data_IF_109223824816
#
_entry.id   IF_109223824816
#
_cell.length_a   1.000
_cell.length_b   1.000
_cell.length_c   1.000
_cell.angle_alpha   90.00
_cell.angle_beta   90.00
_cell.angle_gamma   90.00
#
_symmetry.space_group_name_H-M   'P 1'
#
loop_
_entity.id
_entity.type
_entity.pdbx_description
1 polymer ?
#
# COMPACT_ATOMS: atom_id res chain seq x y z
N UNK A 1 4.95 9.42 -18.98
CA UNK A 1 6.31 10.56 -18.66
C UNK A 1 4.95 11.17 -17.60
N UNK A 2 5.12 10.40 -16.58
CA UNK A 2 4.31 11.17 -14.98
C UNK A 2 3.09 10.57 -15.01
N UNK A 3 1.93 11.14 -14.64
CA UNK A 3 0.60 11.63 -14.59
C UNK A 3 -0.09 11.21 -15.59
N UNK A 4 -0.95 10.31 -15.50
CA UNK A 4 -1.59 10.44 -17.07
C UNK A 4 -2.60 11.46 -16.48
N UNK A 5 -3.38 11.85 -18.14
CA UNK A 5 -3.97 13.19 -18.01
C UNK A 5 -5.52 12.71 -17.07
N UNK A 6 -6.17 13.61 -15.80
CA UNK A 6 -6.46 12.99 -15.44
C UNK A 6 -6.25 12.37 -13.86
N UNK A 7 -5.40 11.85 -13.60
CA UNK A 7 -4.79 11.08 -12.32
C UNK A 7 -5.40 11.89 -11.19
N UNK A 8 -5.41 11.37 -10.18
CA UNK A 8 -5.45 12.06 -9.22
C UNK A 8 -4.20 12.44 -8.16
N UNK A 9 -2.95 11.55 -8.90
CA UNK A 9 -1.76 11.33 -8.29
C UNK A 9 -1.18 12.99 -8.74
N UNK A 10 -0.13 13.00 -7.39
CA UNK A 10 0.34 14.46 -7.49
C UNK A 10 1.56 13.90 -6.54
N UNK A 11 2.70 14.80 -7.66
CA UNK A 11 4.09 14.30 -7.55
C UNK A 11 4.84 15.26 -8.45
N UNK A 12 6.02 15.33 -8.23
CA UNK A 12 6.98 16.19 -9.21
C UNK A 12 8.04 15.29 -10.16
N UNK A 13 8.67 15.51 -11.07
CA UNK A 13 9.42 14.73 -12.28
C UNK A 13 11.18 15.19 -11.44
N UNK A 14 11.60 14.37 -11.30
CA UNK A 14 13.09 14.27 -11.02
C UNK A 14 13.79 13.27 -11.84
N UNK A 15 14.81 14.43 -12.54
CA UNK A 15 15.78 13.44 -13.57
C UNK A 15 15.06 13.41 -15.09
N UNK A 16 14.46 14.41 -15.22
CA UNK A 16 13.46 14.03 -16.74
C UNK A 16 14.37 13.91 -17.40
N UNK A 17 14.64 13.30 -18.09
CA UNK A 17 15.80 13.01 -19.78
C UNK A 17 15.32 13.15 -21.01
N UNK A 18 14.92 14.22 -21.54
CA UNK A 18 13.66 13.65 -22.76
C UNK A 18 14.67 13.14 -23.79
N UNK A 19 15.99 12.92 -23.84
CA UNK A 19 16.83 11.74 -25.01
C UNK A 19 16.37 10.79 -24.71
N UNK A 20 16.86 10.13 -23.30
CA UNK A 20 16.24 8.77 -22.23
C UNK A 20 14.51 8.78 -22.44
N UNK A 21 13.74 9.33 -22.81
CA UNK A 21 12.54 9.36 -22.42
C UNK A 21 12.44 8.91 -21.02
N UNK A 22 13.13 9.01 -19.85
CA UNK A 22 13.13 8.57 -18.79
C UNK A 22 12.96 9.58 -17.94
N UNK A 23 12.21 9.49 -17.06
CA UNK A 23 11.81 10.48 -15.72
C UNK A 23 11.09 9.81 -14.74
N UNK A 24 11.92 10.15 -13.56
CA UNK A 24 11.31 9.50 -11.69
C UNK A 24 10.68 10.87 -11.45
N UNK A 25 9.34 9.59 -10.92
CA UNK A 25 8.61 10.37 -9.77
C UNK A 25 8.52 10.67 -8.22
N UNK A 26 8.53 12.02 -8.01
CA UNK A 26 8.84 12.12 -6.45
C UNK A 26 7.72 12.59 -5.80
N UNK A 27 7.38 12.26 -4.65
CA UNK A 27 6.23 12.21 -4.50
C UNK A 27 5.95 11.86 -2.61
N UNK A 28 5.30 12.02 -2.02
CA UNK A 28 4.71 11.61 -0.53
C UNK A 28 3.83 10.44 -1.18
N UNK A 29 3.53 9.18 -0.63
CA UNK A 29 2.88 7.99 -0.69
C UNK A 29 1.28 8.28 -0.74
N UNK A 30 0.70 9.33 -0.06
CA UNK A 30 -0.13 9.88 0.24
C UNK A 30 -0.77 10.48 -1.16
N UNK A 31 0.06 12.02 -1.45
CA UNK A 31 -0.10 12.66 -2.64
C UNK A 31 -0.17 11.80 -4.11
N UNK A 32 0.79 10.57 -3.54
CA UNK A 32 0.84 9.62 -5.16
C UNK A 32 -0.28 8.81 -4.92
N UNK A 33 -1.06 8.20 -3.95
CA UNK A 33 -2.16 7.57 -4.17
C UNK A 33 -3.66 8.65 -4.66
N UNK A 34 -3.43 9.76 -4.70
CA UNK A 34 -4.73 10.77 -4.78
C UNK A 34 -5.03 11.51 -3.65
N UNK A 35 -4.74 11.30 -3.01
CA UNK A 35 -5.22 11.78 -1.35
C UNK A 35 -5.25 13.25 -0.89
N UNK A 36 -3.97 13.73 -1.43
CA UNK A 36 -4.08 15.50 -1.81
C UNK A 36 -5.00 15.89 -2.94
N UNK A 37 -5.12 15.51 -4.24
CA UNK A 37 -6.22 16.29 -4.98
C UNK A 37 -7.36 15.38 -4.16
N UNK A 38 -7.87 14.75 -3.41
CA UNK A 38 -9.19 13.97 -3.38
C UNK A 38 -9.21 15.02 -2.50
N UNK A 39 -8.64 15.82 -1.17
CA UNK A 39 -8.42 16.38 0.01
C UNK A 39 -9.02 18.09 -0.95
N UNK A 40 -8.30 18.35 -1.77
CA UNK A 40 -8.47 19.32 -2.84
C UNK A 40 -9.89 19.67 -3.27
N UNK A 41 -10.50 18.62 -3.70
CA UNK A 41 -11.57 18.75 -4.64
C UNK A 41 -12.79 18.71 -3.51
N UNK A 42 -12.49 18.02 -1.94
CA UNK A 42 -13.50 17.98 -0.73
C UNK A 42 -14.59 17.00 -1.49
N UNK A 43 -14.09 15.22 -1.78
CA UNK A 43 -14.93 14.33 -2.39
C UNK A 43 -14.40 13.24 -1.08
N UNK A 44 -15.70 13.07 -0.30
CA UNK A 44 -14.99 11.75 0.54
C UNK A 44 -15.28 10.44 -0.31
N UNK A 45 -15.42 10.55 -1.39
CA UNK A 45 -15.30 9.09 -1.76
C UNK A 45 -14.39 8.80 -2.27
N UNK A 46 -13.85 9.93 -3.06
CA UNK A 46 -12.09 9.77 -3.53
C UNK A 46 -11.08 10.12 -2.47
N UNK A 47 -11.47 10.54 -1.49
CA UNK A 47 -10.46 10.34 -0.44
C UNK A 47 -10.45 8.96 0.37
N UNK A 48 -11.70 8.36 0.40
CA UNK A 48 -11.64 7.11 0.71
C UNK A 48 -10.98 5.86 -0.08
N UNK A 49 -11.80 6.09 -1.27
CA UNK A 49 -10.41 5.08 -2.41
C UNK A 49 -8.58 5.64 -2.26
N UNK A 50 -8.29 6.51 -1.98
CA UNK A 50 -7.01 7.20 -1.51
C UNK A 50 -6.29 6.68 -0.73
N UNK A 51 -7.50 6.23 0.59
CA UNK A 51 -6.79 5.73 2.04
C UNK A 51 -6.74 4.39 1.90
N UNK A 52 -7.79 3.88 1.23
CA UNK A 52 -7.69 2.24 0.49
C UNK A 52 -6.23 2.22 0.08
N UNK A 53 -6.66 2.89 -0.69
CA UNK A 53 -5.02 2.88 -1.74
C UNK A 53 -3.83 2.75 -1.18
N UNK A 54 -3.82 3.70 0.01
CA UNK A 54 -2.72 3.86 0.51
C UNK A 54 -2.46 2.36 1.47
N UNK A 55 -3.55 1.91 1.85
CA UNK A 55 -3.29 0.87 3.12
C UNK A 55 -3.18 -0.88 2.34
N UNK A 56 -3.64 -1.05 1.43
CA UNK A 56 -3.65 -1.73 -0.10
C UNK A 56 -1.64 -1.52 -0.52
N UNK A 57 -1.39 -0.88 -0.49
CA UNK A 57 -0.13 -0.75 -0.97
C UNK A 57 0.89 -1.03 0.24
N UNK A 58 0.78 -0.89 1.47
CA UNK A 58 1.47 -0.74 2.55
C UNK A 58 1.22 -1.85 3.02
N UNK A 59 0.26 -2.89 2.86
CA UNK A 59 -0.02 -4.35 3.20
C UNK A 59 0.62 -5.04 2.30
N UNK A 60 0.79 -4.94 0.62
CA UNK A 60 1.45 -5.54 -0.11
C UNK A 60 3.29 -5.23 0.50
N UNK A 61 3.50 -4.23 0.71
CA UNK A 61 4.98 -4.24 1.31
C UNK A 61 5.37 -4.89 2.24
N UNK A 62 4.68 -4.82 3.64
CA UNK A 62 4.73 -5.70 4.77
C UNK A 62 4.62 -7.17 4.57
N UNK A 63 3.58 -7.66 3.18
CA UNK A 63 4.21 -9.12 2.59
C UNK A 63 5.09 -9.49 2.22
N UNK A 64 6.08 -8.37 2.00
CA UNK A 64 7.55 -8.91 0.87
C UNK A 64 8.13 -9.63 1.87
N UNK A 65 9.17 -10.42 1.45
CA UNK A 65 10.57 -10.73 2.01
C UNK A 65 11.24 -9.68 2.63
N UNK A 66 12.30 -9.79 3.58
CA UNK A 66 12.76 -8.40 4.09
C UNK A 66 12.33 -7.55 5.11
N UNK A 67 12.90 -6.97 5.75
CA UNK A 67 12.46 -5.83 6.50
C UNK A 67 12.05 -4.44 5.87
N UNK A 68 10.23 -4.73 6.26
CA UNK A 68 9.54 -3.19 6.01
C UNK A 68 10.30 -2.06 6.19
N UNK A 69 10.34 -1.62 4.91
CA UNK A 69 10.67 0.33 5.42
C UNK A 69 10.08 1.51 5.21
N UNK A 70 8.99 1.82 6.21
CA UNK A 70 8.01 3.03 6.31
C UNK A 70 9.04 4.31 6.60
N UNK A 71 8.78 4.95 5.21
CA UNK A 71 8.90 6.53 5.29
C UNK A 71 8.30 7.47 6.35
N UNK A 72 9.03 8.32 6.82
CA UNK A 72 8.46 9.29 7.59
C UNK A 72 7.39 9.96 7.29
N UNK A 73 6.13 9.74 7.41
CA UNK A 73 5.10 10.62 7.15
C UNK A 73 4.18 9.81 6.76
N UNK A 74 4.62 8.56 5.97
CA UNK A 74 3.41 7.74 5.14
C UNK A 74 2.58 7.30 6.14
N UNK A 75 2.97 6.52 7.28
CA UNK A 75 2.13 6.36 9.01
C UNK A 75 0.87 7.23 8.98
N UNK A 76 0.95 8.43 8.59
CA UNK A 76 -0.23 9.61 9.06
C UNK A 76 -0.70 9.58 7.78
N UNK A 77 -0.02 9.44 6.25
CA UNK A 77 -0.91 10.10 5.30
C UNK A 77 -0.41 11.66 5.24
N UNK A 78 1.03 11.76 5.37
CA UNK A 78 1.48 13.05 4.85
C UNK A 78 1.26 13.55 3.42
N UNK A 79 1.10 14.13 3.09
CA UNK A 79 1.04 14.84 1.53
C UNK A 79 2.36 15.73 1.54
N UNK A 80 2.88 15.94 -0.17
CA UNK A 80 3.34 16.62 -0.25
C UNK A 80 3.89 18.37 0.17
N UNK A 81 4.97 18.44 0.01
CA UNK A 81 5.50 19.45 0.52
C UNK A 81 6.21 20.46 -0.56
N UNK A 82 5.24 21.80 -0.59
CA UNK A 82 5.81 22.43 -1.95
C UNK A 82 6.93 23.49 -1.31
N UNK A 83 6.86 23.78 -0.33
CA UNK A 83 7.41 25.18 0.38
C UNK A 83 9.47 25.18 -0.02
N UNK A 84 9.56 23.81 -0.51
CA UNK A 84 10.78 23.27 -0.41
C UNK A 84 11.17 24.36 -1.95
N UNK A 85 10.13 25.00 -2.81
CA UNK A 85 10.57 25.87 -3.90
C UNK A 85 11.30 27.27 -3.33
N UNK A 86 10.53 27.39 -2.01
CA UNK A 86 10.69 28.78 -1.53
C UNK A 86 12.41 29.19 -0.52
N UNK A 87 13.03 27.37 -0.39
CA UNK A 87 13.82 27.68 -0.04
C UNK A 87 15.42 28.65 0.10
N UNK A 88 15.88 29.48 0.82
CA UNK A 88 16.93 30.33 0.31
C UNK A 88 18.22 30.04 -0.79
N UNK A 89 18.20 28.11 -0.27
CA UNK A 89 19.31 27.58 -0.68
C UNK A 89 18.90 27.34 -2.34
N UNK A 90 19.53 27.84 -3.29
CA UNK A 90 18.69 27.75 -4.37
C UNK A 90 18.64 26.33 -5.02
N UNK A 91 20.18 25.56 -4.25
CA UNK A 91 20.04 23.79 -5.09
C UNK A 91 19.02 23.06 -4.27
N UNK A 92 18.47 23.18 -3.20
CA UNK A 92 17.48 22.61 -2.63
C UNK A 92 15.92 23.21 -3.41
N UNK A 93 15.79 24.95 -3.53
CA UNK A 93 14.53 24.74 -4.21
C UNK A 93 14.58 24.24 -5.94
N UNK A 94 16.03 24.49 -6.37
CA UNK A 94 15.53 23.43 -7.72
C UNK A 94 15.62 21.62 -7.30
N UNK A 95 15.73 21.32 -6.53
CA UNK A 95 15.64 19.46 -6.29
C UNK A 95 14.20 19.49 -5.87
N UNK A 96 13.51 18.54 -7.07
CA UNK A 96 12.26 18.48 -6.13
C UNK A 96 11.84 16.83 -5.80
N UNK A 97 12.91 16.14 -5.02
CA UNK A 97 13.28 15.14 -4.23
C UNK A 97 13.10 16.09 -3.22
N UNK A 98 12.99 17.22 -2.34
CA UNK A 98 12.31 17.94 -0.97
C UNK A 98 10.90 17.92 -1.40
N UNK A 99 10.24 17.72 -2.03
CA UNK A 99 8.43 17.57 -1.96
C UNK A 99 8.22 16.49 -1.38
N UNK A 100 8.83 15.70 -1.04
CA UNK A 100 8.38 14.20 -0.02
C UNK A 100 9.55 14.46 1.22
N UNK A 101 10.45 15.23 1.47
CA UNK A 101 11.21 15.63 2.36
C UNK A 101 10.84 16.70 3.52
N UNK A 102 9.67 17.06 3.36
CA UNK A 102 8.90 18.11 4.73
C UNK A 102 9.36 17.55 5.73
N UNK A 103 9.27 18.95 6.94
CA UNK A 103 8.72 18.55 8.09
C UNK A 103 7.55 17.49 8.33
N UNK A 104 8.01 16.30 9.62
CA UNK A 104 7.39 15.69 10.10
C UNK A 104 5.72 16.59 10.38
N UNK A 105 4.46 16.13 9.69
CA UNK A 105 3.33 17.00 10.50
C UNK A 105 2.54 16.23 11.40
N UNK A 106 2.86 16.87 12.59
CA UNK A 106 2.08 16.43 13.89
C UNK A 106 0.73 16.80 14.43
N UNK A 107 0.48 18.17 13.42
CA UNK A 107 -1.04 19.07 13.14
C UNK A 107 -1.61 18.18 11.91
N UNK A 108 -1.68 17.08 11.95
CA UNK A 108 -2.60 16.42 10.58
C UNK A 108 -3.84 16.30 11.10
N UNK A 109 -4.87 16.38 10.17
CA UNK A 109 -6.72 16.15 10.78
C UNK A 109 -6.33 14.70 11.12
N UNK A 110 -7.21 14.44 12.45
CA UNK A 110 -6.45 13.37 13.25
C UNK A 110 -7.18 12.04 13.04
N UNK A 111 -8.75 12.17 12.56
CA UNK A 111 -9.46 11.29 11.78
C UNK A 111 -8.95 10.11 10.76
N UNK A 112 -8.55 10.82 10.09
CA UNK A 112 -7.62 10.38 8.33
C UNK A 112 -6.37 9.63 8.98
N UNK A 113 -5.35 10.42 9.99
CA UNK A 113 -4.22 9.94 10.36
C UNK A 113 -3.91 9.30 11.01
N UNK A 114 -4.84 8.54 12.15
CA UNK A 114 -5.38 7.55 12.85
C UNK A 114 -5.83 6.11 12.06
N UNK A 115 -6.71 6.45 11.16
CA UNK A 115 -6.95 5.74 10.30
C UNK A 115 -5.64 5.20 9.14
N UNK A 116 -4.69 5.24 8.93
CA UNK A 116 -4.22 5.03 8.31
C UNK A 116 -2.71 4.46 9.39
N UNK A 117 -2.80 4.96 10.45
CA UNK A 117 -1.95 4.38 11.26
C UNK A 117 -2.50 3.14 12.22
N UNK A 118 -3.44 3.13 12.27
CA UNK A 118 -4.48 1.96 13.30
C UNK A 118 -4.37 0.56 11.71
N UNK A 119 -4.70 1.20 10.65
CA UNK A 119 -4.43 0.30 9.43
C UNK A 119 -2.86 -0.33 9.37
N UNK A 120 -1.97 0.35 9.57
CA UNK A 120 -0.67 0.06 9.28
C UNK A 120 0.10 -0.85 10.56
N UNK A 121 -0.38 -0.19 11.95
CA UNK A 121 -0.40 -0.99 13.03
C UNK A 121 -0.97 -2.70 13.00
N UNK A 122 -1.65 -2.69 12.61
CA UNK A 122 -2.74 -3.49 12.45
C UNK A 122 -1.71 -5.02 11.66
N UNK A 123 -1.28 -4.37 10.16
CA UNK A 123 -0.42 -5.22 9.17
C UNK A 123 0.93 -5.32 10.59
N UNK A 124 1.28 -4.23 11.00
CA UNK A 124 2.45 -4.98 11.40
C UNK A 124 2.23 -6.08 12.89
N UNK A 125 1.68 -5.60 13.69
CA UNK A 125 1.16 -6.78 14.52
C UNK A 125 0.89 -8.15 14.00
N UNK A 126 0.33 -8.49 13.16
CA UNK A 126 0.18 -9.47 12.57
C UNK A 126 0.94 -9.72 12.12
N UNK A 127 2.24 -9.05 10.94
CA UNK A 127 3.88 -9.60 10.61
C UNK A 127 4.18 -9.87 12.03
N UNK A 128 4.08 -9.48 13.06
CA UNK A 128 4.97 -10.04 14.44
C UNK A 128 4.33 -11.55 14.27
N UNK A 129 2.88 -11.55 14.67
CA UNK A 129 2.22 -12.69 15.70
C UNK A 129 2.86 -14.11 15.04
N UNK A 130 2.78 -13.77 13.44
CA UNK A 130 2.41 -15.52 12.38
C UNK A 130 3.85 -15.66 11.55
N UNK A 131 4.51 -16.79 12.33
CA UNK A 131 5.86 -17.38 11.68
C UNK A 131 5.90 -17.14 10.54
N UNK A 132 5.37 -17.31 9.44
CA UNK A 132 5.49 -17.02 8.53
C UNK A 132 5.81 -15.93 7.00
N UNK A 133 5.91 -15.11 8.17
CA UNK A 133 6.44 -13.83 7.55
C UNK A 133 7.89 -13.60 8.12
N UNK A 134 8.77 -14.83 8.70
CA UNK A 134 9.94 -14.99 8.97
C UNK A 134 10.81 -14.89 7.33
N UNK A 135 12.14 -14.53 7.30
CA UNK A 135 12.98 -14.67 6.20
C UNK A 135 13.04 -15.76 5.80
N UNK A 136 12.76 -16.82 6.80
CA UNK A 136 13.09 -18.52 6.43
C UNK A 136 11.89 -19.00 5.77
N UNK A 137 11.03 -18.56 5.81
CA UNK A 137 9.87 -18.83 5.12
C UNK A 137 9.52 -19.10 3.47
N UNK A 138 9.15 -20.34 3.18
CA UNK A 138 8.93 -20.09 1.68
C UNK A 138 8.19 -19.31 0.98
N UNK A 139 8.32 -18.53 0.14
CA UNK A 139 7.09 -17.57 -0.71
C UNK A 139 7.18 -17.37 -2.14
N UNK A 140 5.55 -17.92 -2.51
CA UNK A 140 5.39 -17.62 -3.82
C UNK A 140 4.29 -17.09 -4.07
N UNK A 141 4.12 -16.24 -5.98
CA UNK A 141 2.64 -16.42 -6.18
C UNK A 141 1.66 -17.47 -6.59
N UNK A 142 0.54 -17.37 -6.16
CA UNK A 142 -0.50 -18.39 -6.77
C UNK A 142 -1.46 -17.65 -7.74
N UNK A 143 -1.61 -18.28 -8.86
CA UNK A 143 -2.14 -18.03 -10.13
C UNK A 143 -4.19 -17.75 -9.85
N UNK A 144 -4.11 -16.30 -10.02
CA UNK A 144 -5.42 -15.64 -9.74
C UNK A 144 -6.14 -15.64 -10.80
N UNK A 145 -5.75 -16.09 -12.05
CA UNK A 145 -6.45 -16.18 -13.35
C UNK A 145 -7.06 -14.93 -13.65
N UNK A 146 -6.65 -13.62 -13.06
CA UNK A 146 -6.76 -12.07 -12.86
C UNK A 146 -5.70 -11.45 -13.10
N UNK A 147 -5.34 -10.68 -13.96
CA UNK A 147 -4.64 -9.69 -14.13
C UNK A 147 -4.85 -8.56 -13.72
N UNK A 148 -5.31 -8.44 -12.59
CA UNK A 148 -5.26 -7.47 -11.84
C UNK A 148 -5.38 -7.54 -10.36
N UNK A 149 -5.17 -8.91 -10.18
CA UNK A 149 -4.77 -8.88 -8.25
C UNK A 149 -4.12 -9.99 -8.53
N UNK A 150 -2.89 -9.94 -7.81
CA UNK A 150 -1.93 -10.79 -6.75
C UNK A 150 -2.27 -11.51 -5.55
N UNK A 151 -1.69 -12.76 -5.95
CA UNK A 151 -1.82 -13.34 -4.76
C UNK A 151 -0.49 -14.10 -4.27
N UNK A 152 -0.38 -13.66 -3.21
CA UNK A 152 1.33 -13.93 -2.36
C UNK A 152 0.85 -14.86 -1.37
N UNK A 153 1.91 -16.06 -1.78
CA UNK A 153 1.73 -17.68 -0.30
C UNK A 153 3.23 -17.19 0.17
N UNK A 154 3.04 -17.51 1.76
CA UNK A 154 4.32 -17.36 2.45
C UNK A 154 3.79 -19.01 3.47
N UNK A 155 4.75 -19.80 3.81
CA UNK A 155 4.71 -20.68 4.43
C UNK A 155 6.28 -20.75 5.38
N UNK A 156 5.49 -21.27 6.58
CA UNK A 156 6.95 -21.72 7.32
C UNK A 156 6.50 -22.95 8.24
N UNK A 157 7.15 -23.95 7.94
CA UNK A 157 6.24 -25.40 9.06
C UNK A 157 5.20 -25.80 8.31
N UNK A 158 4.45 -25.49 9.54
CA UNK A 158 2.96 -25.67 9.31
C UNK A 158 1.89 -24.86 9.61
N UNK A 159 2.64 -23.66 8.74
CA UNK A 159 1.72 -22.49 8.85
C UNK A 159 1.82 -21.71 7.93
N UNK A 160 0.67 -21.51 7.18
CA UNK A 160 0.60 -20.70 5.98
C UNK A 160 -0.13 -19.08 6.05
N UNK A 161 0.57 -18.15 5.99
CA UNK A 161 -0.71 -16.65 5.30
C UNK A 161 -0.32 -16.39 3.57
N UNK A 162 -1.53 -16.20 3.58
CA UNK A 162 -1.43 -15.84 1.58
C UNK A 162 -2.64 -14.64 2.17
N UNK A 163 -1.81 -13.74 1.45
CA UNK A 163 -2.17 -12.41 1.00
C UNK A 163 -2.54 -12.61 -0.56
N UNK A 164 -3.72 -11.79 -0.74
CA UNK A 164 -4.49 -11.35 -1.69
C UNK A 164 -4.43 -9.72 -2.04
N UNK A 165 -4.28 -9.32 -3.36
CA UNK A 165 -4.52 -7.80 -3.49
C UNK A 165 -4.71 -7.52 -4.75
N UNK A 166 -5.88 -6.36 -5.02
CA UNK A 166 -6.47 -5.92 -6.28
C UNK A 166 -5.79 -4.74 -6.34
N UNK A 167 -4.82 -4.73 -7.52
CA UNK A 167 -4.14 -3.39 -7.92
C UNK A 167 -5.15 -2.64 -8.84
N UNK A 168 -6.96 -2.61 -8.94
CA UNK A 168 -7.74 -1.93 -9.87
C UNK A 168 -8.40 -0.99 -9.08
N UNK A 169 -9.26 -0.24 -9.08
CA UNK A 169 -10.41 0.37 -8.74
C UNK A 169 -11.80 0.00 -8.45
N UNK A 170 -11.37 -0.96 -9.32
CA UNK A 170 -12.89 -1.80 -9.66
C UNK A 170 -13.12 -2.96 -8.57
N UNK A 171 -14.25 -3.58 -8.11
CA UNK A 171 -14.05 -5.00 -7.76
C UNK A 171 -13.71 -6.15 -8.83
N UNK A 172 -13.19 -6.90 -8.17
CA UNK A 172 -11.95 -8.03 -8.74
C UNK A 172 -12.44 -9.45 -8.13
N UNK A 173 -12.51 -10.48 -8.76
CA UNK A 173 -12.35 -11.84 -8.16
C UNK A 173 -10.99 -12.46 -8.41
N UNK A 174 -10.65 -12.96 -7.27
CA UNK A 174 -9.17 -14.18 -7.21
C UNK A 174 -9.89 -15.09 -7.43
N UNK A 175 -9.43 -15.54 -8.50
CA UNK A 175 -9.82 -16.99 -8.61
C UNK A 175 -9.05 -18.07 -8.41
N UNK A 176 -8.71 -18.35 -6.94
CA UNK A 176 -8.05 -19.39 -6.07
C UNK A 176 -8.53 -20.44 -5.41
N UNK A 177 -8.26 -21.26 -5.60
CA UNK A 177 -8.82 -22.70 -4.49
C UNK A 177 -7.52 -23.34 -3.58
N UNK A 178 -7.38 -22.89 -2.23
CA UNK A 178 -6.90 -23.51 -1.68
C UNK A 178 -7.45 -24.58 -0.44
N UNK A 179 -8.96 -25.29 -1.07
CA UNK A 179 -8.96 -26.06 -0.40
C UNK A 179 -10.23 -25.63 0.77
N UNK A 180 -10.69 -27.02 1.22
CA UNK A 180 -12.09 -26.20 2.48
C UNK A 180 -12.03 -25.68 3.87
N UNK A 181 -10.83 -26.05 4.24
CA UNK A 181 -9.90 -25.44 5.75
C UNK A 181 -10.06 -24.17 6.16
N UNK A 182 -10.70 -23.43 6.91
CA UNK A 182 -11.03 -22.17 6.74
C UNK A 182 -9.49 -21.73 7.27
N UNK A 183 -9.67 -19.94 6.69
CA UNK A 183 -8.34 -19.40 7.18
C UNK A 183 -8.90 -18.05 8.02
N UNK A 184 -8.18 -17.93 9.02
CA UNK A 184 -8.49 -16.82 9.75
C UNK A 184 -7.99 -15.34 9.14
N UNK A 185 -8.92 -14.50 8.88
CA UNK A 185 -8.52 -13.19 8.50
C UNK A 185 -7.64 -12.43 9.74
N UNK A 186 -6.31 -12.15 9.53
CA UNK A 186 -5.96 -11.32 10.23
C UNK A 186 -5.90 -9.67 10.23
N UNK A 187 -6.41 -9.07 8.94
CA UNK A 187 -7.00 -7.48 9.06
C UNK A 187 -8.09 -7.81 8.71
N UNK A 188 -8.80 -8.24 9.04
CA UNK A 188 -10.16 -8.43 9.17
C UNK A 188 -10.97 -8.82 10.48
N UNK A 189 -11.99 -9.74 10.38
CA UNK A 189 -13.13 -10.40 11.53
C UNK A 189 -13.06 -12.10 11.06
N UNK A 190 -12.81 -12.35 11.95
CA UNK A 190 -13.11 -13.95 11.64
C UNK A 190 -12.30 -14.97 10.56
N UNK A 191 -13.14 -16.37 10.18
CA UNK A 191 -12.52 -17.03 9.09
C UNK A 191 -13.09 -17.54 8.27
N UNK A 192 -12.85 -17.23 6.95
CA UNK A 192 -13.10 -17.73 5.53
C UNK A 192 -12.39 -19.11 4.58
N UNK A 193 -13.20 -19.51 4.05
CA UNK A 193 -12.18 -20.62 2.55
C UNK A 193 -11.78 -19.65 1.64
N UNK A 194 -10.78 -20.00 1.49
CA UNK A 194 -10.23 -18.76 0.16
C UNK A 194 -10.91 -19.81 -1.02
N UNK A 195 -12.14 -19.43 -1.51
CA UNK A 195 -12.38 -19.85 -2.94
C UNK A 195 -12.73 -18.88 -4.01
N UNK A 196 -12.28 -18.58 -4.60
CA UNK A 196 -12.98 -17.56 -5.53
C UNK A 196 -13.19 -15.88 -4.52
N UNK A 197 -12.07 -15.63 -3.77
CA UNK A 197 -12.01 -14.23 -3.05
C UNK A 197 -12.75 -13.01 -4.29
N UNK A 198 -13.76 -12.38 -3.53
CA UNK A 198 -13.83 -11.15 -4.34
C UNK A 198 -13.22 -10.33 -3.42
N UNK A 199 -12.58 -9.37 -3.65
CA UNK A 199 -12.13 -7.63 -3.22
C UNK A 199 -12.96 -6.64 -4.34
N UNK A 200 -13.23 -5.63 -3.15
CA UNK A 200 -13.45 -4.21 -3.92
C UNK A 200 -12.03 -3.66 -4.31
N UNK A 201 -12.62 -2.47 -5.17
CA UNK A 201 -11.13 -1.59 -5.66
C UNK A 201 -10.05 -1.41 -4.45
N UNK A 202 -8.55 -1.82 -4.74
CA UNK A 202 -7.66 -1.78 -3.99
C UNK A 202 -8.27 -2.67 -2.88
N UNK A 203 -9.05 -3.50 -2.86
CA UNK A 203 -9.11 -4.34 -1.75
C UNK A 203 -7.65 -5.54 -1.44
N UNK A 204 -7.90 -5.54 -0.10
CA UNK A 204 -6.65 -6.44 0.46
C UNK A 204 -7.49 -7.46 1.31
N UNK A 205 -6.40 -8.38 1.41
CA UNK A 205 -6.78 -9.40 2.79
C UNK A 205 -5.35 -9.89 3.16
N UNK A 206 -5.32 -10.49 4.46
CA UNK A 206 -4.31 -11.16 5.08
C UNK A 206 -4.63 -12.83 5.68
N UNK A 207 -4.91 -13.77 4.97
CA UNK A 207 -5.18 -15.00 5.41
C UNK A 207 -4.17 -15.71 6.17
N UNK A 208 -4.33 -16.68 7.18
CA UNK A 208 -3.59 -17.28 7.88
C UNK A 208 -4.55 -18.56 8.49
N UNK A 209 -3.54 -19.98 7.71
CA UNK A 209 -3.74 -20.71 8.85
C UNK A 209 -3.08 -21.58 9.17
N UNK A 210 -3.16 -22.63 10.53
CA UNK A 210 -2.19 -23.54 10.64
C UNK A 210 -2.52 -25.37 10.65
N UNK A 211 -2.12 -26.34 10.38
CA UNK A 211 -2.29 -27.50 10.32
C UNK A 211 -1.37 -28.25 11.09
N UNK A 212 -2.30 -29.52 11.88
CA UNK A 212 -1.63 -30.81 12.62
C UNK A 212 0.09 -31.53 11.42
N UNK A 213 0.76 -31.35 12.12
CA UNK A 213 2.00 -32.48 11.48
C UNK A 213 1.67 -34.08 11.06
#
# INVERSE_FOLDING_TARGET
RGMAAGSDARGELYNDDPVLQDARLCGTTASLCGLEASLQAKDPARIERAIQKILMLNAYLFIQSGIPVIYSGDEIGQLNDYSYKDDPDADRAADSRYVHRGHFRWELEKKRADRIFEGMQKMEKARFACGPFSGKAAVWTYDTYNSHVLCICRQLKNEMVVGVFNFSDEPQTAWIDMGEMPFQDLLGKGECVLRNVILPGNGYGWYYKTWEE
#
